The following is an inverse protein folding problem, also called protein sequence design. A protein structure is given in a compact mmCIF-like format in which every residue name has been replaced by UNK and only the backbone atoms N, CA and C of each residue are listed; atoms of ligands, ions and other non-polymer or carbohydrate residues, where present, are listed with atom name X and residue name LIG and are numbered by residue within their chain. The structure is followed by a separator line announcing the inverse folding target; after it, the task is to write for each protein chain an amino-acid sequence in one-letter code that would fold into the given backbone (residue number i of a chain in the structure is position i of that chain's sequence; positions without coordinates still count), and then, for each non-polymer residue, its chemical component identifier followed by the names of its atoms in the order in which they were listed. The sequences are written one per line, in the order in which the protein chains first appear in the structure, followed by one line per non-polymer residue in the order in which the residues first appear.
data_IF_213743154939
#
_entry.id   IF_213743154939
#
_cell.length_a   1.000
_cell.length_b   1.000
_cell.length_c   1.000
_cell.angle_alpha   90.00
_cell.angle_beta   90.00
_cell.angle_gamma   90.00
#
_symmetry.space_group_name_H-M   'P 1'
#
loop_
_entity.id
_entity.type
_entity.pdbx_description
1 polymer ?
#
# COMPACT_ATOMS: atom_id res chain seq x y z
N UNK A 1 19.83 -5.40 25.54
CA UNK A 1 18.44 -4.66 24.84
C UNK A 1 18.89 -4.14 23.14
N UNK A 2 18.66 -4.57 22.30
CA UNK A 2 19.03 -4.11 20.77
C UNK A 2 18.51 -2.59 20.78
N UNK A 3 18.85 -1.60 20.46
CA UNK A 3 18.57 -0.61 20.45
C UNK A 3 17.74 -0.26 19.04
N UNK A 4 16.56 0.65 19.06
CA UNK A 4 15.52 0.59 18.14
C UNK A 4 15.79 0.73 16.55
N UNK A 5 16.95 1.58 16.50
CA UNK A 5 17.35 2.00 15.51
C UNK A 5 18.26 0.75 14.80
N UNK A 6 19.41 0.00 15.84
CA UNK A 6 20.08 -0.96 15.60
C UNK A 6 19.07 -1.75 14.39
N UNK A 7 17.35 -2.03 15.30
CA UNK A 7 16.41 -3.44 14.41
C UNK A 7 16.10 -2.83 13.45
N UNK A 8 15.70 -1.41 12.78
CA UNK A 8 15.67 -1.00 11.86
C UNK A 8 16.55 -1.21 10.94
N UNK A 9 18.14 -0.90 11.04
CA UNK A 9 18.78 -1.00 10.51
C UNK A 9 19.29 -2.52 9.81
N UNK A 10 18.89 -3.52 10.75
CA UNK A 10 19.17 -5.20 10.45
C UNK A 10 18.02 -5.37 9.32
N UNK A 11 16.44 -5.01 9.78
CA UNK A 11 15.73 -5.29 8.96
C UNK A 11 16.14 -4.10 7.56
N UNK A 12 16.49 -3.37 7.23
CA UNK A 12 16.84 -3.10 6.13
C UNK A 12 17.84 -3.07 5.30
N UNK A 13 18.81 -3.66 5.73
CA UNK A 13 20.31 -5.13 5.69
C UNK A 13 19.05 -5.97 4.70
N UNK A 14 18.31 -6.36 5.17
CA UNK A 14 17.80 -7.53 4.31
C UNK A 14 16.92 -6.82 3.07
N UNK A 15 17.23 -7.03 1.87
CA UNK A 15 16.70 -6.32 0.77
C UNK A 15 15.34 -7.23 0.71
N UNK A 16 14.32 -6.34 0.14
CA UNK A 16 13.02 -7.16 -0.10
C UNK A 16 12.15 -6.39 -1.08
N UNK A 17 12.66 -5.76 -2.11
CA UNK A 17 12.18 -4.85 -2.87
C UNK A 17 10.72 -6.22 -4.07
N UNK A 18 9.71 -5.16 -4.10
CA UNK A 18 8.71 -5.69 -4.51
C UNK A 18 9.23 -6.39 -5.98
N UNK A 19 8.89 -7.67 -6.65
CA UNK A 19 9.36 -8.09 -8.15
C UNK A 19 8.99 -7.07 -9.27
N UNK A 20 8.11 -6.17 -9.14
CA UNK A 20 7.41 -5.65 -10.38
C UNK A 20 8.45 -4.16 -10.12
N UNK A 21 9.07 -3.83 -9.23
CA UNK A 21 9.95 -2.70 -9.53
C UNK A 21 11.59 -3.15 -9.27
N UNK A 22 11.41 -4.85 -9.51
CA UNK A 22 12.64 -4.96 -9.06
C UNK A 22 14.12 -4.80 -10.25
N UNK A 23 15.42 -4.34 -10.17
CA UNK A 23 15.99 -3.99 -10.94
C UNK A 23 17.54 -4.82 -10.51
N UNK A 24 18.67 -4.37 -11.05
CA UNK A 24 20.07 -4.75 -10.98
C UNK A 24 20.32 -4.83 -9.83
N UNK A 25 19.91 -3.58 -8.76
CA UNK A 25 20.02 -3.17 -7.80
C UNK A 25 19.96 -4.27 -6.55
N UNK A 26 18.29 -4.63 -6.54
CA UNK A 26 17.21 -4.88 -5.91
C UNK A 26 17.67 -6.39 -5.22
N UNK A 27 18.62 -7.21 -5.59
CA UNK A 27 18.89 -8.60 -4.97
C UNK A 27 17.78 -9.42 -5.61
N UNK A 28 17.34 -10.57 -5.53
CA UNK A 28 17.07 -11.78 -6.30
C UNK A 28 15.49 -12.06 -5.59
N UNK A 29 15.52 -12.28 -4.22
CA UNK A 29 14.68 -12.77 -3.01
C UNK A 29 13.45 -11.94 -2.87
N UNK A 30 13.00 -10.90 -3.88
CA UNK A 30 11.92 -10.08 -3.07
C UNK A 30 11.71 -10.27 -1.51
N UNK A 31 10.36 -10.37 -1.39
CA UNK A 31 10.07 -10.60 0.35
C UNK A 31 10.42 -12.41 1.19
N UNK A 32 10.89 -13.02 0.26
CA UNK A 32 11.36 -14.31 1.09
C UNK A 32 12.06 -14.30 2.09
N UNK A 33 13.19 -13.36 2.03
CA UNK A 33 14.37 -13.30 2.99
C UNK A 33 13.74 -12.96 4.41
N UNK A 34 12.94 -11.71 4.18
CA UNK A 34 12.56 -11.12 5.18
C UNK A 34 11.20 -11.81 5.77
N UNK A 35 10.01 -12.59 4.74
CA UNK A 35 9.24 -13.65 5.56
C UNK A 35 10.26 -14.76 6.08
N UNK A 36 11.28 -15.30 6.17
CA UNK A 36 11.45 -16.27 6.57
C UNK A 36 12.46 -16.04 7.89
N UNK A 37 13.03 -14.67 8.06
CA UNK A 37 13.58 -13.73 9.19
C UNK A 37 12.58 -13.58 9.70
N UNK A 38 11.37 -12.74 9.79
CA UNK A 38 10.37 -12.46 10.31
C UNK A 38 9.33 -13.88 10.80
N UNK A 39 9.62 -14.84 9.97
CA UNK A 39 8.66 -16.26 10.81
C UNK A 39 9.74 -16.95 12.11
N UNK A 40 10.94 -16.79 12.15
CA UNK A 40 12.06 -17.52 12.81
C UNK A 40 11.99 -16.31 14.17
N UNK A 41 12.18 -14.73 13.79
CA UNK A 41 12.10 -13.89 14.72
C UNK A 41 10.89 -14.18 15.99
N UNK A 42 9.75 -14.14 15.39
CA UNK A 42 8.94 -14.46 16.35
C UNK A 42 8.57 -15.34 17.04
N UNK A 43 8.66 -16.79 16.54
CA UNK A 43 8.79 -18.10 16.69
C UNK A 43 9.73 -18.00 18.20
N UNK A 44 10.97 -17.39 17.89
CA UNK A 44 11.90 -17.44 18.92
C UNK A 44 11.58 -16.50 20.12
N UNK A 45 10.28 -15.40 19.88
CA UNK A 45 10.05 -14.85 21.40
C UNK A 45 8.80 -15.39 21.65
N UNK A 46 8.40 -16.57 20.73
CA UNK A 46 7.04 -17.25 21.65
C UNK A 46 6.11 -17.05 20.50
N UNK A 47 5.57 -16.40 19.89
CA UNK A 47 4.51 -16.71 18.92
C UNK A 47 4.18 -17.95 18.23
N UNK A 48 2.91 -18.40 18.08
CA UNK A 48 2.07 -19.01 17.03
C UNK A 48 2.59 -18.99 15.41
N UNK A 49 3.49 -19.40 14.99
CA UNK A 49 3.96 -18.91 13.03
C UNK A 49 3.18 -19.40 12.81
N UNK A 50 2.31 -19.14 10.96
CA UNK A 50 1.80 -19.27 9.97
C UNK A 50 2.44 -18.83 9.29
N UNK A 51 3.50 -19.57 7.97
CA UNK A 51 4.07 -18.81 6.81
C UNK A 51 3.02 -19.13 5.79
N UNK A 52 2.33 -18.51 4.76
CA UNK A 52 1.32 -18.62 4.13
C UNK A 52 1.63 -18.64 2.54
N UNK A 53 2.00 -19.32 1.67
CA UNK A 53 2.24 -19.22 0.73
C UNK A 53 1.20 -18.45 -0.32
N UNK A 54 1.55 -17.16 -1.16
CA UNK A 54 0.49 -16.29 -1.59
C UNK A 54 0.50 -16.70 -3.21
N UNK A 55 2.16 -16.52 -3.53
CA UNK A 55 2.29 -16.16 -4.54
C UNK A 55 3.56 -16.56 -4.98
N UNK A 56 4.04 -17.89 -5.99
CA UNK A 56 5.66 -18.07 -5.63
C UNK A 56 6.63 -17.94 -4.73
N UNK A 57 6.22 -18.41 -4.09
CA UNK A 57 7.21 -19.02 -2.69
C UNK A 57 7.19 -17.50 -2.19
N UNK A 58 6.13 -16.51 -2.22
CA UNK A 58 6.55 -15.54 -1.74
C UNK A 58 5.31 -15.55 -0.47
N UNK A 59 6.05 -15.21 0.45
CA UNK A 59 5.02 -15.33 1.82
C UNK A 59 4.45 -14.54 2.77
N UNK A 60 3.08 -14.68 3.35
CA UNK A 60 2.69 -13.71 4.44
C UNK A 60 3.05 -14.45 5.75
N UNK A 61 3.64 -13.82 6.52
CA UNK A 61 3.85 -14.33 7.88
C UNK A 61 2.53 -13.82 9.12
N UNK A 62 2.07 -14.69 9.63
CA UNK A 62 0.67 -14.78 10.70
C UNK A 62 1.55 -15.34 11.93
N UNK A 63 1.78 -14.03 13.08
CA UNK A 63 2.51 -14.08 13.82
C UNK A 63 1.86 -14.02 15.31
N UNK A 64 1.00 -14.96 16.22
CA UNK A 64 0.42 -14.34 17.07
C UNK A 64 0.93 -14.55 18.49
N UNK A 65 1.23 -13.70 19.06
CA UNK A 65 1.28 -13.71 20.53
C UNK A 65 0.36 -13.23 21.40
N UNK A 66 -0.21 -14.39 22.11
CA UNK A 66 -0.92 -14.35 23.20
C UNK A 66 -0.76 -13.33 23.84
N UNK A 67 -2.00 -12.93 24.21
CA UNK A 67 -2.19 -12.05 25.44
C UNK A 67 -2.66 -12.59 26.79
N UNK A 68 -3.11 -11.41 27.52
CA UNK A 68 -3.42 -11.80 29.18
C UNK A 68 -5.66 -11.11 29.49
N UNK A 69 -6.02 -10.92 27.79
CA UNK A 69 -7.21 -10.93 28.00
C UNK A 69 -7.54 -11.48 26.79
N UNK A 70 -8.92 -11.47 26.39
CA UNK A 70 -9.96 -11.26 25.93
C UNK A 70 -9.76 -11.11 24.32
N UNK A 71 -9.47 -9.72 24.17
CA UNK A 71 -8.96 -8.70 23.43
C UNK A 71 -8.37 -9.33 22.10
N UNK A 72 -7.98 -8.81 21.10
CA UNK A 72 -6.98 -8.62 20.17
C UNK A 72 -6.83 -7.49 19.02
N UNK A 73 -5.64 -7.49 19.04
CA UNK A 73 -4.92 -6.19 18.00
C UNK A 73 -4.42 -7.33 16.80
N UNK A 74 -4.78 -6.77 15.72
CA UNK A 74 -3.79 -6.93 14.40
C UNK A 74 -3.11 -6.08 14.31
N UNK A 75 -1.61 -5.90 13.84
CA UNK A 75 -0.70 -5.10 13.15
C UNK A 75 -0.33 -5.60 12.25
N UNK A 76 -1.01 -5.19 10.80
CA UNK A 76 -0.26 -5.58 9.52
C UNK A 76 0.73 -4.64 8.75
N UNK A 77 1.81 -4.82 8.65
CA UNK A 77 3.29 -4.51 8.27
C UNK A 77 3.76 -5.06 6.66
N UNK A 78 3.66 -4.29 5.46
CA UNK A 78 3.98 -5.01 4.14
C UNK A 78 4.95 -4.90 5.02
N UNK A 79 6.09 -6.09 3.89
CA UNK A 79 7.48 -6.56 4.12
C UNK A 79 8.04 -6.19 2.69
N UNK A 80 7.26 -5.80 1.74
CA UNK A 80 8.22 -5.42 0.92
C UNK A 80 8.55 -3.48 0.10
N UNK A 81 9.33 -3.36 -0.86
CA UNK A 81 9.91 -1.83 -0.34
C UNK A 81 9.34 -2.00 -2.11
N UNK A 82 9.48 -0.45 -2.46
CA UNK A 82 9.54 -0.19 -4.41
C UNK A 82 11.25 -0.18 -4.62
N UNK A 83 11.27 -0.02 -5.15
CA UNK A 83 12.59 -0.02 -6.30
C UNK A 83 13.70 0.49 -5.98
N UNK A 84 15.07 0.86 -5.60
CA UNK A 84 16.49 1.20 -5.55
C UNK A 84 17.00 1.74 -6.69
N UNK A 85 16.72 1.59 -8.32
CA UNK A 85 17.28 1.78 -8.77
C UNK A 85 17.96 3.56 -9.06
N UNK A 86 16.96 4.68 -8.78
CA UNK A 86 17.10 5.77 -8.60
C UNK A 86 17.98 6.37 -7.18
N UNK A 87 18.19 5.63 -6.35
CA UNK A 87 19.34 5.70 -5.30
C UNK A 87 20.36 6.04 -5.67
N UNK A 88 21.21 6.77 -4.90
CA UNK A 88 22.67 7.23 -5.16
C UNK A 88 23.84 6.62 -3.99
N UNK A 89 23.42 5.84 -2.60
CA UNK A 89 23.98 5.84 -2.21
C UNK A 89 23.53 4.20 -1.94
N UNK A 90 24.19 3.77 -1.02
CA UNK A 90 23.89 1.75 -1.03
C UNK A 90 22.69 1.61 -0.32
N UNK A 91 21.76 0.94 -0.97
CA UNK A 91 19.83 1.30 -0.24
C UNK A 91 19.79 0.22 0.81
N UNK A 92 20.83 -0.73 1.46
CA UNK A 92 20.61 -1.65 2.13
C UNK A 92 21.77 -1.63 3.17
N UNK A 93 22.30 -0.63 3.33
CA UNK A 93 23.47 -0.45 4.38
C UNK A 93 23.09 -0.63 5.86
N UNK A 94 21.78 0.42 5.86
CA UNK A 94 21.30 0.49 7.74
C UNK A 94 22.02 1.10 8.71
N UNK A 95 22.57 2.33 7.50
CA UNK A 95 23.37 3.37 8.20
C UNK A 95 22.74 3.78 9.32
N UNK A 96 23.16 4.40 10.38
CA UNK A 96 22.62 5.31 11.17
C UNK A 96 23.64 6.35 11.74
N UNK A 97 22.82 7.65 11.08
CA UNK A 97 23.73 9.17 11.22
C UNK A 97 22.91 10.27 11.48
N UNK A 98 23.42 10.99 12.41
CA UNK A 98 22.46 12.04 12.89
C UNK A 98 21.07 12.12 13.37
N UNK A 99 20.75 10.97 14.21
CA UNK A 99 19.82 10.79 14.71
C UNK A 99 18.65 10.12 13.45
N UNK A 100 19.46 9.62 12.40
CA UNK A 100 18.20 9.02 11.64
C UNK A 100 18.69 7.68 10.95
N UNK A 101 18.32 7.13 10.59
CA UNK A 101 18.68 5.22 10.12
C UNK A 101 17.72 5.66 8.69
N UNK A 102 19.16 5.61 7.65
CA UNK A 102 19.36 5.25 6.41
C UNK A 102 18.38 3.91 5.87
N UNK A 103 18.31 4.23 4.22
CA UNK A 103 17.91 2.82 3.36
C UNK A 103 16.54 2.04 3.12
N UNK A 104 15.69 1.91 2.09
CA UNK A 104 14.95 1.45 1.32
C UNK A 104 14.39 0.54 2.75
N UNK A 105 12.98 0.98 2.81
CA UNK A 105 12.52 1.05 3.81
C UNK A 105 12.43 1.15 4.79
N UNK A 106 13.49 2.01 5.12
CA UNK A 106 13.49 2.39 6.53
C UNK A 106 12.62 2.93 7.58
N UNK A 107 11.58 4.00 6.55
CA UNK A 107 10.43 4.50 6.97
C UNK A 107 8.93 3.79 6.51
N UNK A 108 9.28 2.68 5.57
CA UNK A 108 8.17 2.38 5.08
C UNK A 108 8.57 1.19 3.86
N UNK A 109 7.92 -0.08 5.24
CA UNK A 109 7.54 -0.32 6.71
C UNK A 109 8.14 -0.88 7.42
N UNK A 110 9.30 -0.76 7.29
CA UNK A 110 10.22 -2.02 8.30
C UNK A 110 10.39 -1.12 9.50
N UNK A 111 10.19 0.28 9.36
CA UNK A 111 10.39 1.17 11.10
C UNK A 111 9.16 0.30 11.69
N UNK A 112 7.83 0.05 11.60
CA UNK A 112 6.69 0.04 12.16
C UNK A 112 6.61 -1.48 12.94
N UNK A 113 7.52 -2.33 11.84
CA UNK A 113 7.98 -3.79 12.18
C UNK A 113 9.00 -3.74 13.39
N UNK A 114 10.00 -3.23 13.31
CA UNK A 114 10.88 -3.06 14.10
C UNK A 114 9.88 -2.69 15.55
N UNK A 115 9.22 -1.61 15.80
CA UNK A 115 8.82 -1.14 16.30
C UNK A 115 8.01 -2.09 17.28
N UNK A 116 6.91 -2.84 16.77
CA UNK A 116 6.66 -3.82 17.28
C UNK A 116 7.23 -5.02 18.09
N UNK A 117 8.26 -5.47 16.94
CA UNK A 117 9.17 -6.54 17.75
C UNK A 117 10.06 -6.41 18.56
N UNK A 118 10.41 -5.07 19.24
CA UNK A 118 10.91 -4.28 20.09
C UNK A 118 10.14 -4.49 21.34
N UNK A 119 8.95 -4.20 21.18
CA UNK A 119 7.74 -4.54 22.31
C UNK A 119 7.54 -5.54 22.47
N UNK A 120 7.40 -6.54 21.70
CA UNK A 120 7.52 -7.86 21.96
C UNK A 120 9.03 -8.50 22.42
N UNK A 121 9.45 -8.02 22.13
CA UNK A 121 11.19 -8.26 22.85
C UNK A 121 11.13 -7.94 24.11
N UNK A 122 10.80 -6.71 24.41
CA UNK A 122 10.82 -6.12 26.03
C UNK A 122 9.58 -7.04 26.53
N UNK A 123 8.66 -7.27 26.21
CA UNK A 123 7.39 -8.21 26.69
C UNK A 123 8.13 -9.60 27.68
N UNK A 124 8.22 -10.06 26.22
CA UNK A 124 9.35 -11.71 26.65
C UNK A 124 10.59 -11.44 27.08
N UNK A 125 11.56 -10.85 27.21
CA UNK A 125 12.41 -10.64 28.35
C UNK A 125 12.16 -10.38 29.54
N UNK A 126 10.95 -9.42 30.09
CA UNK A 126 10.72 -9.44 30.91
C UNK A 126 9.49 -10.58 31.75
N UNK A 127 8.99 -11.55 30.97
CA UNK A 127 7.97 -12.95 31.11
C UNK A 127 7.10 -12.25 31.28
N UNK A 128 6.80 -10.87 30.34
CA UNK A 128 5.19 -11.21 30.23
C UNK A 128 4.35 -11.08 28.87
N UNK A 129 3.61 -11.05 29.29
CA UNK A 129 2.85 -11.11 27.66
C UNK A 129 1.63 -9.74 28.06
N UNK A 130 1.59 -9.28 26.38
CA UNK A 130 0.70 -8.23 26.25
C UNK A 130 -0.46 -8.44 26.95
N UNK A 131 -1.79 -7.52 26.76
CA UNK A 131 -2.63 -7.48 27.64
C UNK A 131 -3.74 -7.75 26.38
N UNK A 132 -4.09 -7.42 25.02
CA UNK A 132 -4.52 -8.03 23.88
C UNK A 132 -3.70 -9.37 23.39
N UNK A 133 -4.65 -9.90 22.60
CA UNK A 133 -3.66 -11.02 21.73
C UNK A 133 -2.96 -9.90 20.76
N UNK A 134 -1.79 -10.28 20.71
CA UNK A 134 -1.30 -9.65 19.59
C UNK A 134 -0.95 -10.22 17.94
N UNK A 135 -1.70 -10.26 16.82
CA UNK A 135 -1.23 -11.13 15.63
C UNK A 135 -0.83 -9.77 14.87
N UNK A 136 0.85 -10.03 14.70
CA UNK A 136 1.81 -9.32 13.57
C UNK A 136 1.34 -10.05 12.51
N UNK A 137 0.81 -9.16 11.78
CA UNK A 137 0.92 -9.69 10.13
C UNK A 137 1.62 -9.11 9.32
N UNK A 138 2.61 -9.79 8.57
CA UNK A 138 4.05 -9.45 7.54
C UNK A 138 3.13 -9.74 6.29
N UNK A 139 2.69 -8.95 5.22
CA UNK A 139 2.13 -8.67 4.41
C UNK A 139 2.94 -8.57 2.96
N UNK A 140 2.60 -9.51 1.88
CA UNK A 140 3.71 -9.03 0.50
C UNK A 140 2.87 -8.57 0.17
N UNK A 141 3.27 -7.61 -1.26
CA UNK A 141 3.43 -7.26 -2.56
C UNK A 141 2.03 -5.79 -2.33
N UNK A 142 2.55 -4.87 -1.14
CA UNK A 142 1.66 -3.51 -1.38
C UNK A 142 2.30 -2.96 -2.21
N UNK A 143 3.37 -2.52 -2.54
CA UNK A 143 4.08 -1.64 -3.24
C UNK A 143 3.72 -2.02 -4.96
N UNK A 144 3.40 -3.38 -4.89
CA UNK A 144 3.35 -3.44 -6.53
C UNK A 144 2.04 -2.77 -6.76
N UNK A 145 1.41 -2.45 -5.83
CA UNK A 145 -0.37 -2.10 -5.95
C UNK A 145 -1.55 -3.41 -6.47
N UNK A 146 -1.02 -3.94 -5.52
CA UNK A 146 -2.12 -5.25 -6.15
C UNK A 146 -2.86 -5.38 -4.66
N UNK A 147 -2.08 -5.66 -3.69
CA UNK A 147 -2.02 -5.52 -2.65
C UNK A 147 -2.33 -7.15 -2.22
N UNK A 148 -1.42 -8.24 -2.56
CA UNK A 148 -2.15 -9.40 -2.72
C UNK A 148 -1.82 -10.25 -1.28
N UNK A 149 -1.25 -9.56 -0.53
CA UNK A 149 -0.79 -10.34 0.68
C UNK A 149 -1.94 -10.05 1.78
N UNK A 150 -2.26 -8.81 1.68
CA UNK A 150 -3.60 -8.09 2.21
C UNK A 150 -4.94 -8.91 2.12
N UNK A 151 -5.55 -9.03 0.79
CA UNK A 151 -6.35 -9.65 0.23
C UNK A 151 -6.29 -11.37 0.59
N UNK A 152 -5.38 -11.80 0.68
CA UNK A 152 -4.64 -13.27 1.04
C UNK A 152 -5.10 -13.54 2.75
N UNK A 153 -4.58 -11.94 3.18
CA UNK A 153 -4.72 -12.50 5.00
C UNK A 153 -6.22 -12.41 5.34
N UNK A 154 -7.44 -11.46 4.78
CA UNK A 154 -8.84 -11.19 4.80
C UNK A 154 -9.27 -12.30 4.56
N UNK A 155 -8.88 -13.35 3.24
CA UNK A 155 -9.46 -14.33 2.75
C UNK A 155 -9.15 -15.57 3.71
N UNK A 156 -8.10 -15.68 4.52
CA UNK A 156 -7.61 -16.09 5.29
C UNK A 156 -8.59 -16.51 6.89
N UNK A 157 -8.74 -15.23 6.91
CA UNK A 157 -10.04 -14.48 7.76
C UNK A 157 -11.21 -15.05 7.43
N UNK A 158 -11.65 -14.84 6.42
CA UNK A 158 -13.02 -15.32 5.48
C UNK A 158 -13.40 -16.71 5.79
N UNK A 159 -12.55 -17.74 5.56
CA UNK A 159 -12.45 -19.08 4.70
C UNK A 159 -12.63 -19.66 6.10
N UNK A 160 -12.14 -19.30 7.60
CA UNK A 160 -12.23 -19.53 9.20
C UNK A 160 -13.34 -18.85 9.33
N UNK A 161 -14.34 -17.81 8.66
CA UNK A 161 -15.56 -16.81 9.54
C UNK A 161 -15.16 -16.41 10.44
N UNK A 162 -13.93 -15.73 10.69
CA UNK A 162 -13.64 -15.01 11.41
C UNK A 162 -12.93 -13.75 11.47
N UNK A 163 -13.55 -12.58 12.26
CA UNK A 163 -13.53 -11.25 12.01
C UNK A 163 -12.46 -10.87 13.00
N UNK A 164 -11.48 -9.73 13.13
CA UNK A 164 -11.17 -9.22 14.24
C UNK A 164 -11.15 -8.10 14.51
N UNK A 165 -11.13 -7.51 15.86
CA UNK A 165 -12.07 -6.30 16.54
C UNK A 165 -10.67 -5.30 16.03
N UNK A 166 -9.66 -5.12 15.85
CA UNK A 166 -8.96 -3.90 15.59
C UNK A 166 -7.60 -4.61 14.85
N UNK A 167 -7.36 -3.41 13.43
CA UNK A 167 -6.30 -4.08 12.81
C UNK A 167 -6.17 -2.54 12.75
N UNK A 168 -4.35 -2.18 13.02
CA UNK A 168 -3.55 -1.24 12.86
C UNK A 168 -2.64 -1.68 11.77
N UNK A 169 -2.74 -0.29 10.56
CA UNK A 169 -1.89 -1.09 9.07
C UNK A 169 -0.92 -0.04 9.25
N UNK A 170 0.50 -0.67 8.93
CA UNK A 170 1.63 0.19 9.01
C UNK A 170 1.81 1.22 7.89
N UNK A 171 2.08 2.65 8.05
CA UNK A 171 2.24 3.47 7.11
C UNK A 171 3.05 4.33 7.87
N UNK A 172 4.26 5.27 7.18
CA UNK A 172 4.65 6.56 7.50
C UNK A 172 3.68 7.84 8.09
N UNK A 173 2.63 8.09 9.01
CA UNK A 173 1.71 8.87 9.70
C UNK A 173 2.60 10.02 10.84
N UNK A 174 3.77 9.84 10.74
CA UNK A 174 4.21 10.46 12.05
C UNK A 174 3.61 10.21 13.45
N UNK A 175 3.12 9.29 13.87
CA UNK A 175 2.60 8.65 14.68
C UNK A 175 1.26 9.63 15.18
N UNK A 176 0.49 10.02 13.64
CA UNK A 176 -0.76 10.01 13.96
C UNK A 176 -2.01 9.38 13.52
N UNK A 177 -3.06 9.05 13.86
CA UNK A 177 -4.25 7.97 13.55
C UNK A 177 -4.42 8.38 12.20
N UNK A 178 -4.26 7.68 10.91
CA UNK A 178 -5.07 8.35 9.56
C UNK A 178 -6.00 7.07 9.84
N UNK A 179 -7.56 7.90 9.64
CA UNK A 179 -8.95 7.28 10.02
C UNK A 179 -9.68 7.11 8.47
N UNK A 180 -8.85 7.52 6.79
CA UNK A 180 -9.35 7.45 5.84
C UNK A 180 -8.50 8.01 5.06
N UNK A 181 -8.46 7.01 3.61
CA UNK A 181 -7.83 7.40 2.62
C UNK A 181 -8.72 7.32 1.44
N UNK A 182 -8.07 7.54 0.13
CA UNK A 182 -8.49 6.96 -1.24
C UNK A 182 -8.63 5.53 -1.60
N UNK A 183 -9.18 4.91 -2.28
CA UNK A 183 -9.32 3.63 -2.71
C UNK A 183 -8.69 3.78 -4.29
N UNK A 184 -8.62 3.11 -5.39
CA UNK A 184 -8.50 3.35 -6.78
C UNK A 184 -8.95 2.42 -7.83
N UNK A 185 -9.35 3.03 -8.81
CA UNK A 185 -9.00 1.53 -10.31
C UNK A 185 -8.14 2.16 -11.08
N UNK A 186 -6.96 1.22 -11.53
CA UNK A 186 -6.24 1.49 -12.41
C UNK A 186 -6.18 0.25 -13.82
N UNK A 187 -6.53 0.89 -14.53
CA UNK A 187 -7.05 0.14 -16.53
C UNK A 187 -5.86 0.41 -17.33
N UNK A 188 -5.42 -0.38 -17.84
CA UNK A 188 -4.62 -0.31 -18.93
C UNK A 188 -5.17 -0.44 -20.41
N UNK A 189 -5.31 0.42 -21.12
CA UNK A 189 -6.45 0.77 -22.65
C UNK A 189 -5.41 0.30 -23.63
N UNK A 190 -5.81 -0.17 -24.27
CA UNK A 190 -4.75 -0.12 -25.73
C UNK A 190 -6.36 0.28 -26.61
N UNK A 191 -6.11 1.53 -27.69
CA UNK A 191 -7.10 2.14 -28.92
C UNK A 191 -6.50 1.39 -29.56
N UNK A 192 -7.58 0.50 -30.73
CA UNK A 192 -7.36 -0.39 -31.83
C UNK A 192 -7.72 0.95 -33.24
N UNK A 193 -6.88 0.98 -34.03
CA UNK A 193 -6.95 1.45 -35.51
C UNK A 193 -6.77 0.88 -36.23
N UNK A 194 -6.32 0.96 -37.65
CA UNK A 194 -5.60 0.45 -38.61
C UNK A 194 -4.83 1.44 -39.79
N UNK A 195 -3.53 0.75 -39.57
CA UNK A 195 -2.53 1.32 -40.56
C UNK A 195 -2.65 1.67 -41.46
N UNK A 196 -1.84 2.71 -41.53
CA UNK A 196 -2.14 3.15 -43.56
C UNK A 196 -1.24 3.94 -43.63
N UNK A 197 -0.43 4.20 -44.90
CA UNK A 197 1.02 5.48 -45.23
C UNK A 197 -0.35 7.00 -45.16
N UNK A 198 0.79 7.82 -44.54
CA UNK A 198 0.23 8.89 -43.96
C UNK A 198 -0.21 10.34 -45.02
N UNK A 199 0.31 9.60 -46.42
CA UNK A 199 -0.66 10.07 -47.74
C UNK A 199 -1.88 10.15 -48.01
N UNK A 200 -2.36 8.62 -47.40
CA UNK A 200 -3.68 8.12 -47.91
C UNK A 200 -4.75 7.77 -46.62
N UNK A 201 -5.00 8.97 -45.36
CA UNK A 201 -5.61 8.50 -44.07
C UNK A 201 -6.51 7.70 -44.60
N UNK A 202 -7.49 7.94 -45.38
CA UNK A 202 -8.79 7.32 -45.51
C UNK A 202 -8.39 5.91 -45.34
N UNK A 203 -7.64 5.22 -45.65
CA UNK A 203 -7.57 4.03 -45.72
C UNK A 203 -7.01 3.33 -44.49
N UNK A 204 -6.97 4.27 -43.45
CA UNK A 204 -6.47 3.82 -42.15
C UNK A 204 -7.51 4.33 -41.10
N UNK A 205 -7.09 4.03 -39.63
CA UNK A 205 -7.97 4.59 -38.49
C UNK A 205 -7.17 4.88 -37.44
N UNK A 206 -6.80 6.05 -37.28
CA UNK A 206 -5.81 6.45 -36.33
C UNK A 206 -6.01 6.22 -34.89
N UNK A 207 -5.19 5.50 -34.27
CA UNK A 207 -5.49 4.61 -33.11
C UNK A 207 -5.24 6.10 -32.15
N UNK A 208 -3.80 6.73 -32.17
CA UNK A 208 -3.98 8.28 -31.99
C UNK A 208 -4.52 8.63 -31.40
N UNK A 209 -5.91 9.50 -32.84
CA UNK A 209 -7.23 10.29 -32.90
C UNK A 209 -7.99 9.70 -31.90
N UNK A 210 -8.26 8.39 -30.90
CA UNK A 210 -8.93 7.46 -30.45
C UNK A 210 -8.47 7.69 -29.44
N UNK A 211 -7.35 7.62 -28.50
CA UNK A 211 -6.57 7.90 -27.50
C UNK A 211 -6.56 9.30 -27.02
N UNK A 212 -6.36 9.85 -28.16
CA UNK A 212 -6.68 11.57 -27.65
C UNK A 212 -7.96 11.65 -27.64
N UNK A 213 -8.90 11.42 -28.09
CA UNK A 213 -10.28 11.53 -27.51
C UNK A 213 -10.65 11.04 -25.94
N UNK A 214 -10.23 9.74 -25.88
CA UNK A 214 -10.43 9.06 -24.62
C UNK A 214 -9.84 10.58 -23.38
N UNK A 215 -8.29 10.58 -23.59
CA UNK A 215 -7.85 12.36 -22.75
C UNK A 215 -8.63 13.18 -22.85
N UNK A 216 -9.44 13.62 -23.51
CA UNK A 216 -10.28 14.27 -23.70
C UNK A 216 -11.28 14.28 -22.36
N UNK A 217 -11.90 13.39 -22.47
CA UNK A 217 -12.73 12.47 -21.85
C UNK A 217 -12.74 12.69 -20.30
N UNK A 218 -11.49 12.09 -20.38
CA UNK A 218 -11.30 11.56 -19.19
C UNK A 218 -10.74 12.98 -18.13
N UNK A 219 -10.17 14.18 -18.65
CA UNK A 219 -10.24 15.66 -18.44
C UNK A 219 -11.52 16.18 -18.15
N UNK A 220 -12.37 15.94 -19.07
CA UNK A 220 -13.69 16.46 -18.44
C UNK A 220 -14.16 15.87 -17.49
N UNK A 221 -14.51 14.54 -17.80
CA UNK A 221 -14.48 13.67 -15.93
C UNK A 221 -14.09 14.26 -15.10
N UNK A 222 -12.62 14.45 -14.68
CA UNK A 222 -11.51 14.96 -13.70
C UNK A 222 -12.70 16.59 -13.37
N UNK A 223 -12.89 16.94 -14.51
CA UNK A 223 -13.52 18.24 -13.81
C UNK A 223 -15.36 18.51 -13.14
N UNK A 224 -15.82 17.09 -13.31
CA UNK A 224 -17.25 17.19 -12.88
C UNK A 224 -16.98 16.58 -11.61
N UNK A 225 -15.74 15.73 -11.21
CA UNK A 225 -15.65 15.30 -9.98
C UNK A 225 -14.69 16.18 -9.26
N UNK A 226 -14.49 17.39 -9.57
CA UNK A 226 -13.60 18.16 -8.96
C UNK A 226 -15.02 19.64 -8.48
N UNK A 227 -16.08 19.34 -9.27
CA UNK A 227 -17.04 20.43 -9.07
C UNK A 227 -18.32 19.80 -7.86
N UNK A 228 -18.17 18.39 -7.72
CA UNK A 228 -18.56 17.63 -6.89
C UNK A 228 -18.58 17.94 -5.30
N UNK A 229 -18.83 17.71 -4.06
CA UNK A 229 -18.78 17.85 -2.83
C UNK A 229 -18.23 16.87 -1.98
N UNK A 230 -17.15 17.03 -1.55
CA UNK A 230 -16.73 15.40 -0.81
C UNK A 230 -17.67 15.29 0.60
N UNK A 231 -18.53 14.09 0.62
CA UNK A 231 -19.12 13.14 1.63
C UNK A 231 -18.20 13.13 3.02
N UNK A 232 -17.28 13.00 3.15
CA UNK A 232 -15.67 12.87 3.80
C UNK A 232 -14.79 13.42 3.76
N UNK A 233 -14.05 13.78 5.60
CA UNK A 233 -12.96 14.17 5.33
C UNK A 233 -11.81 14.10 3.85
N UNK A 234 -11.79 12.74 3.33
CA UNK A 234 -11.03 11.99 2.53
C UNK A 234 -10.98 12.96 1.37
N UNK A 235 -12.53 13.37 0.92
CA UNK A 235 -12.28 13.94 -0.38
C UNK A 235 -13.24 13.66 -1.55
N UNK A 236 -12.79 13.95 -2.55
CA UNK A 236 -13.27 13.22 -4.07
C UNK A 236 -12.57 12.34 -4.58
N UNK A 237 -13.07 11.94 -5.53
CA UNK A 237 -12.53 11.18 -6.43
C UNK A 237 -11.30 11.62 -7.35
N UNK A 238 -11.17 11.36 -7.66
CA UNK A 238 -10.11 11.80 -8.99
C UNK A 238 -9.67 11.30 -9.99
N UNK A 239 -9.42 11.37 -11.31
CA UNK A 239 -9.15 10.21 -12.74
C UNK A 239 -8.48 10.91 -13.24
N UNK A 240 -7.26 10.40 -14.06
CA UNK A 240 -6.38 10.91 -14.60
C UNK A 240 -5.42 9.78 -15.79
N UNK A 241 -5.04 10.51 -16.78
CA UNK A 241 -4.10 9.52 -17.84
C UNK A 241 -2.91 9.91 -17.48
N UNK A 242 -1.96 9.01 -17.28
CA UNK A 242 -0.41 9.35 -16.65
C UNK A 242 0.13 8.64 -17.41
N UNK A 243 -0.27 7.80 -18.55
CA UNK A 243 0.87 7.18 -19.69
C UNK A 243 -0.36 7.14 -20.65
N UNK A 244 0.60 7.38 -22.00
CA UNK A 244 0.58 7.51 -23.27
C UNK A 244 1.48 7.24 -24.54
N UNK A 245 1.67 6.13 -24.87
CA UNK A 245 2.34 5.62 -25.85
C UNK A 245 1.92 5.22 -27.26
N UNK A 246 1.90 5.16 -28.29
CA UNK A 246 2.03 5.38 -29.89
C UNK A 246 2.38 6.08 -30.73
N UNK A 247 2.11 5.17 -32.12
CA UNK A 247 3.05 5.61 -33.19
C UNK A 247 4.05 4.47 -33.61
N UNK A 248 4.31 4.32 -34.88
CA UNK A 248 6.13 3.46 -35.02
C UNK A 248 6.60 4.55 -35.56
N UNK A 249 6.09 5.20 -37.01
CA UNK A 249 7.05 6.10 -37.71
C UNK A 249 6.08 7.24 -38.32
N UNK A 250 6.90 8.10 -38.95
CA UNK A 250 6.39 9.44 -39.20
C UNK A 250 5.17 9.53 -40.14
N UNK A 251 5.20 8.44 -41.52
CA UNK A 251 4.83 7.91 -42.98
C UNK A 251 3.73 7.14 -42.21
N UNK A 252 3.36 6.60 -41.16
CA UNK A 252 2.03 5.17 -40.55
C UNK A 252 1.67 5.95 -39.88
N UNK A 253 -0.01 5.79 -40.17
CA UNK A 253 -1.04 6.24 -39.05
C UNK A 253 -1.15 4.83 -38.39
N UNK A 254 -0.53 5.19 -37.25
CA UNK A 254 -1.38 4.24 -36.20
C UNK A 254 -2.16 3.14 -35.71
N UNK A 255 -2.14 2.17 -35.86
CA UNK A 255 -2.89 0.83 -35.40
C UNK A 255 -2.87 0.74 -34.29
N UNK A 256 -2.16 1.25 -32.90
CA UNK A 256 -2.78 1.02 -31.83
C UNK A 256 -1.99 2.22 -30.76
N UNK A 257 -2.64 2.37 -29.99
CA UNK A 257 -2.23 3.78 -28.80
C UNK A 257 -2.59 2.81 -27.60
N UNK A 258 -1.63 2.75 -26.80
CA UNK A 258 -1.71 2.43 -25.38
C UNK A 258 -2.12 3.72 -24.30
N UNK A 259 -2.77 3.26 -23.73
CA UNK A 259 -2.78 4.64 -22.07
C UNK A 259 -2.84 3.41 -21.12
N UNK A 260 -2.60 4.34 -19.98
CA UNK A 260 -3.42 3.94 -18.65
C UNK A 260 -3.79 4.91 -17.90
N UNK A 261 -4.98 4.81 -17.71
CA UNK A 261 -6.30 5.19 -16.17
C UNK A 261 -6.45 5.11 -15.46
N UNK A 262 -5.66 6.32 -14.79
CA UNK A 262 -5.90 5.88 -12.52
C UNK A 262 -6.78 6.58 -12.43
N UNK A 263 -7.86 6.17 -11.73
CA UNK A 263 -9.17 6.53 -10.93
C UNK A 263 -8.96 6.10 -9.29
N UNK A 264 -9.03 7.13 -8.59
CA UNK A 264 -8.57 7.56 -7.29
C UNK A 264 -9.88 7.37 -6.94
N UNK A 265 -10.40 7.09 -5.90
CA UNK A 265 -11.99 6.25 -5.15
C UNK A 265 -12.29 6.66 -3.74
N UNK A 266 -13.86 7.71 -3.47
CA UNK A 266 -13.76 8.18 -2.70
C UNK A 266 -14.46 6.80 -1.66
N UNK A 267 -14.40 6.83 0.01
CA UNK A 267 -14.97 5.95 0.57
C UNK A 267 -16.76 5.44 0.75
N UNK A 268 -17.10 6.39 -0.25
CA UNK A 268 -18.91 6.17 -0.42
C UNK A 268 -19.31 6.23 -2.08
N UNK A 269 -17.82 5.76 -2.43
CA UNK A 269 -18.05 5.11 -3.95
C UNK A 269 -18.00 3.88 -4.04
N UNK A 270 -19.42 3.28 -4.94
CA UNK A 270 -19.20 1.86 -5.41
C UNK A 270 -18.35 1.61 -6.38
N UNK A 271 -17.96 0.55 -6.30
CA UNK A 271 -16.49 0.20 -7.15
C UNK A 271 -17.07 -0.49 -8.30
N UNK A 272 -17.93 -0.58 -8.17
CA UNK A 272 -18.64 -1.81 -9.55
C UNK A 272 -19.30 -0.61 -10.31
N UNK A 273 -19.89 0.31 -9.98
CA UNK A 273 -20.61 1.33 -10.84
C UNK A 273 -19.70 2.33 -11.27
N UNK A 274 -18.44 2.65 -10.33
CA UNK A 274 -17.45 3.64 -11.15
C UNK A 274 -16.14 3.00 -12.20
N UNK A 275 -16.40 1.69 -11.85
CA UNK A 275 -15.51 1.19 -12.85
C UNK A 275 -16.09 0.70 -14.45
N UNK A 276 -17.21 0.30 -13.87
CA UNK A 276 -18.17 0.26 -15.72
C UNK A 276 -18.26 1.26 -15.89
N UNK A 277 -18.45 2.77 -15.48
CA UNK A 277 -19.22 3.78 -16.08
C UNK A 277 -17.51 4.21 -16.82
N UNK A 278 -16.56 4.55 -16.00
CA UNK A 278 -15.47 4.09 -16.52
C UNK A 278 -15.18 3.76 -17.77
N UNK A 279 -15.44 2.91 -17.77
CA UNK A 279 -15.05 1.82 -19.26
C UNK A 279 -15.64 2.48 -20.00
N UNK A 280 -17.17 2.16 -19.91
CA UNK A 280 -17.93 2.91 -20.47
C UNK A 280 -18.21 3.99 -21.59
N UNK A 281 -16.87 5.64 -20.44
CA UNK A 281 -16.86 6.84 -20.96
C UNK A 281 -15.32 6.42 -22.14
N UNK A 282 -14.43 5.35 -21.47
CA UNK A 282 -13.20 5.06 -22.30
C UNK A 282 -13.69 4.82 -24.01
N UNK A 283 -14.88 3.57 -24.10
CA UNK A 283 -14.94 2.89 -25.11
C UNK A 283 -15.95 4.00 -26.17
N UNK A 284 -16.96 4.72 -25.08
CA UNK A 284 -17.69 5.69 -26.04
C UNK A 284 -16.82 7.02 -26.94
N UNK A 285 -16.02 7.17 -25.75
CA UNK A 285 -14.90 8.32 -26.43
C UNK A 285 -14.05 7.81 -27.52
N UNK A 286 -13.64 6.75 -27.75
CA UNK A 286 -13.00 6.16 -28.78
C UNK A 286 -13.75 5.76 -29.70
N UNK A 287 -14.99 6.11 -30.44
CA UNK A 287 -15.72 5.49 -31.23
C UNK A 287 -15.13 6.12 -32.28
N UNK A 288 -15.60 5.80 -33.57
CA UNK A 288 -15.68 4.27 -33.80
C UNK A 288 -14.69 3.39 -33.64
N UNK A 289 -13.66 3.29 -33.26
CA UNK A 289 -12.39 2.42 -32.63
C UNK A 289 -12.91 1.60 -31.65
N UNK A 290 -12.41 0.37 -31.52
CA UNK A 290 -12.52 -0.42 -30.38
C UNK A 290 -11.78 -0.36 -29.69
N UNK A 291 -11.98 -0.40 -28.53
CA UNK A 291 -10.16 -0.80 -27.38
C UNK A 291 -10.20 -1.74 -26.45
N UNK A 292 -9.06 -2.70 -26.26
CA UNK A 292 -9.29 -3.24 -25.04
C UNK A 292 -8.94 -2.88 -23.56
N UNK A 293 -9.55 -3.30 -22.52
CA UNK A 293 -9.17 -2.44 -21.56
C UNK A 293 -9.17 -3.47 -20.15
N UNK A 294 -7.87 -3.68 -19.56
CA UNK A 294 -7.14 -4.55 -18.47
C UNK A 294 -7.37 -3.88 -17.49
N UNK A 295 -7.61 -4.64 -16.35
CA UNK A 295 -7.24 -4.35 -14.46
C UNK A 295 -6.16 -4.17 -14.59
N UNK A 296 -5.54 -3.43 -13.98
CA UNK A 296 -3.60 -3.96 -13.35
C UNK A 296 -3.68 -4.99 -12.29
N UNK A 297 -5.16 -3.84 -10.68
CA UNK A 297 -4.93 -4.57 -9.98
C UNK A 297 -6.41 -4.89 -9.37
N UNK A 298 -7.21 -5.96 -10.32
CA UNK A 298 -8.19 -6.45 -10.04
C UNK A 298 -9.50 -5.82 -10.24
N UNK A 299 -10.25 -5.48 -9.52
CA UNK A 299 -11.68 -4.96 -9.83
C UNK A 299 -11.49 -3.38 -9.29
N UNK A 300 -10.98 -3.08 -8.31
CA UNK A 300 -10.16 -1.69 -8.07
C UNK A 300 -10.55 -1.74 -6.40
N UNK A 301 -10.40 -1.07 -6.02
CA UNK A 301 -11.03 -0.54 -4.18
C UNK A 301 -12.12 0.47 -3.94
N UNK A 302 -12.48 0.80 -2.94
CA UNK A 302 -13.33 1.94 -2.87
C UNK A 302 -12.10 2.22 -1.66
N UNK A 303 -12.49 3.82 -1.66
CA UNK A 303 -11.72 4.44 -0.33
C UNK A 303 -11.71 3.90 0.90
N UNK A 304 -11.08 4.04 2.20
CA UNK A 304 -11.63 3.57 3.38
C UNK A 304 -12.09 4.48 4.01
N UNK A 305 -12.68 4.63 5.34
CA UNK A 305 -12.88 5.76 6.16
C UNK A 305 -13.90 5.29 7.52
N UNK A 306 -12.84 5.37 8.49
CA UNK A 306 -13.34 5.22 9.84
C UNK A 306 -14.04 6.19 10.35
N UNK A 307 -14.49 6.24 11.81
CA UNK A 307 -14.95 7.26 12.49
C UNK A 307 -13.88 8.11 13.58
N UNK A 308 -13.22 9.15 13.19
CA UNK A 308 -12.04 9.16 14.32
C UNK A 308 -12.57 9.32 15.72
N UNK A 309 -14.18 9.33 15.89
CA UNK A 309 -14.40 8.78 17.48
C UNK A 309 -14.38 7.19 17.84
N UNK A 310 -14.03 6.32 16.91
CA UNK A 310 -13.75 5.36 17.48
C UNK A 310 -13.09 4.48 18.54
N UNK A 311 -13.06 3.77 19.03
CA UNK A 311 -12.02 3.22 20.61
C UNK A 311 -10.92 3.06 20.03
N UNK A 312 -10.18 2.65 19.09
CA UNK A 312 -8.58 2.62 18.89
C UNK A 312 -8.15 4.00 17.96
N UNK A 313 -9.11 4.42 17.44
CA UNK A 313 -8.42 5.76 16.68
C UNK A 313 -8.78 6.75 18.08
N UNK A 314 -9.40 7.14 18.81
CA UNK A 314 -8.97 7.71 20.55
C UNK A 314 -7.46 7.75 21.20
N UNK A 315 -8.05 6.14 21.26
CA UNK A 315 -7.22 5.64 22.04
C UNK A 315 -5.29 6.06 21.54
N UNK A 316 -5.42 5.50 20.18
CA UNK A 316 -3.96 6.16 19.52
C UNK A 316 -3.67 7.56 18.96
N UNK A 317 -4.61 8.14 18.85
CA UNK A 317 -4.67 9.80 19.26
C UNK A 317 -4.33 10.60 20.51
N UNK A 318 -4.94 9.90 21.83
CA UNK A 318 -4.54 10.22 23.18
C UNK A 318 -2.88 9.68 23.17
N UNK A 319 -2.66 8.85 22.97
CA UNK A 319 -0.68 8.13 23.18
C UNK A 319 -0.34 8.71 22.76
N UNK A 320 -0.55 9.32 21.30
CA UNK A 320 0.63 9.83 20.49
C UNK A 320 0.72 11.68 20.67
N UNK A 321 -0.59 11.97 21.22
CA UNK A 321 -0.78 13.45 21.44
C UNK A 321 -1.17 13.97 19.87
N UNK A 322 -1.96 13.43 19.33
CA UNK A 322 -2.09 14.01 17.94
C UNK A 322 -3.16 13.87 17.90
N UNK A 323 -3.85 14.76 16.58
CA UNK A 323 -5.21 14.55 16.15
C UNK A 323 -5.33 13.83 14.77
N UNK A 324 -6.29 12.71 14.97
CA UNK A 324 -6.73 12.13 14.04
C UNK A 324 -6.82 13.05 12.47
N UNK A 325 -6.09 12.01 11.09
CA UNK A 325 -6.37 13.10 9.78
C UNK A 325 -6.88 11.90 8.66
N UNK A 326 -6.59 12.39 7.63
CA UNK A 326 -6.96 11.50 6.39
C UNK A 326 -5.53 11.63 5.70
N UNK A 327 -5.10 10.60 4.38
CA UNK A 327 -4.40 10.70 3.69
C UNK A 327 -4.70 10.55 2.24
N UNK A 328 -3.70 10.87 1.48
CA UNK A 328 -4.38 10.80 -0.14
C UNK A 328 -3.96 9.41 -0.63
N UNK A 329 -2.73 8.78 0.06
CA UNK A 329 -1.98 7.45 -0.18
C UNK A 329 -2.61 6.30 -0.46
N UNK A 330 -2.72 5.01 -1.03
CA UNK A 330 -3.24 4.26 -0.15
C UNK A 330 -2.78 3.27 0.66
N UNK A 331 -3.59 2.06 1.28
CA UNK A 331 -2.67 0.92 2.45
C UNK A 331 -3.40 -0.26 1.79
N UNK A 332 -3.11 -1.02 2.62
CA UNK A 332 -3.35 -2.40 2.55
C UNK A 332 -4.89 -2.20 3.90
N UNK A 333 -5.15 -0.88 4.11
CA UNK A 333 -6.40 -0.91 4.62
C UNK A 333 -7.25 -1.18 4.10
N UNK A 334 -7.19 -0.85 2.46
CA UNK A 334 -8.64 -1.04 1.32
C UNK A 334 -8.98 -2.80 1.46
N UNK A 335 -8.54 -3.54 1.83
CA UNK A 335 -8.53 -4.91 1.87
C UNK A 335 -9.51 -5.27 3.63
N UNK A 336 -9.74 -4.34 4.79
CA UNK A 336 -9.51 -4.96 5.66
C UNK A 336 -11.07 -4.54 6.79
N UNK A 337 -12.01 -4.02 5.19
CA UNK A 337 -13.17 -3.60 5.82
C UNK A 337 -14.47 -4.19 6.31
N UNK A 338 -13.82 -5.40 5.57
CA UNK A 338 -15.34 -7.27 5.65
C UNK A 338 -14.68 -7.94 6.98
N UNK A 339 -13.57 -7.86 7.76
CA UNK A 339 -13.06 -8.44 8.63
C UNK A 339 -12.48 -7.59 9.75
N UNK A 340 -13.06 -6.13 9.93
CA UNK A 340 -12.78 -5.73 11.12
C UNK A 340 -13.54 -4.60 11.70
N UNK A 341 -14.04 -4.09 12.95
CA UNK A 341 -14.68 -3.38 13.78
C UNK A 341 -14.11 -1.81 13.01
N UNK A 342 -12.53 -1.91 13.96
CA UNK A 342 -11.92 -0.93 13.87
C UNK A 342 -10.44 -0.75 13.16
N UNK A 343 -10.53 -0.20 12.28
CA UNK A 343 -9.20 0.64 11.41
C UNK A 343 -8.95 1.63 11.30
N UNK A 344 -7.41 1.29 11.43
CA UNK A 344 -6.52 2.84 11.41
C UNK A 344 -5.08 2.65 10.63
N UNK A 345 -4.68 3.71 10.06
CA UNK A 345 -3.17 3.74 9.69
C UNK A 345 -2.92 4.65 9.99
N UNK A 346 -1.33 3.52 10.27
CA UNK A 346 -0.63 4.48 11.56
C UNK A 346 1.05 4.24 11.83
N UNK A 347 1.89 4.70 12.11
CA UNK A 347 2.85 4.51 11.88
C UNK A 347 4.05 5.83 12.57
N UNK A 348 5.62 5.50 12.66
CA UNK A 348 6.77 6.33 12.80
C UNK A 348 6.81 7.24 11.18
N UNK A 349 7.35 8.09 11.37
CA UNK A 349 8.07 8.85 10.30
C UNK A 349 7.03 9.47 9.34
N UNK A 350 8.14 9.85 8.22
CA UNK A 350 6.57 10.75 7.40
C UNK A 350 6.66 10.41 5.86
N UNK A 351 5.67 9.79 5.60
CA UNK A 351 5.31 9.55 4.02
C UNK A 351 6.13 10.66 2.94
N UNK A 352 6.69 11.65 3.67
CA UNK A 352 7.53 12.74 2.31
C UNK A 352 8.67 11.78 2.40
N UNK A 353 9.14 11.09 3.44
CA UNK A 353 10.51 10.17 3.34
C UNK A 353 10.56 9.18 2.49
N UNK A 354 9.14 8.65 1.77
CA UNK A 354 9.11 7.23 1.57
C UNK A 354 9.31 7.40 0.03
N UNK A 355 9.88 6.58 -0.82
CA UNK A 355 10.10 6.59 -2.08
C UNK A 355 10.92 7.24 -2.23
N UNK A 356 11.51 7.99 -1.66
CA UNK A 356 12.95 9.04 -2.16
C UNK A 356 13.63 8.37 -2.58
N UNK A 357 14.53 8.98 -3.76
CA UNK A 357 16.20 8.90 -3.43
C UNK A 357 16.87 8.34 -2.54
N UNK A 358 17.01 9.33 -1.19
CA UNK A 358 17.41 8.87 0.18
C UNK A 358 16.22 8.84 1.02
N UNK A 359 16.08 7.42 1.82
CA UNK A 359 15.18 7.18 2.84
C UNK A 359 15.69 7.41 4.01
N UNK A 360 14.80 8.31 4.84
CA UNK A 360 15.42 7.57 6.46
C UNK A 360 14.25 8.17 7.49
N UNK A 361 14.20 6.91 8.25
CA UNK A 361 13.26 7.40 9.23
C UNK A 361 14.27 8.03 10.65
N UNK A 362 13.36 9.42 11.42
CA UNK A 362 14.00 9.80 12.20
C UNK A 362 14.05 8.63 14.01
N UNK A 363 15.13 8.67 14.50
CA UNK A 363 15.38 7.38 15.96
C UNK A 363 14.25 8.08 17.00
N UNK A 364 13.75 9.73 16.92
CA UNK A 364 13.04 10.08 18.02
C UNK A 364 11.69 9.70 17.41
N UNK A 365 11.40 9.73 16.27
CA UNK A 365 10.31 8.86 15.75
C UNK A 365 9.48 7.62 16.33
N UNK A 366 10.86 6.62 15.95
CA UNK A 366 10.80 5.18 16.22
C UNK A 366 10.83 5.19 17.77
N UNK A 367 11.67 6.19 18.88
CA UNK A 367 11.14 5.65 20.37
C UNK A 367 9.99 6.36 20.47
N UNK A 368 9.48 7.29 20.03
CA UNK A 368 8.35 7.48 20.46
C UNK A 368 7.08 6.57 19.47
N UNK A 369 7.06 6.25 18.78
CA UNK A 369 6.35 5.08 18.31
C UNK A 369 6.46 3.78 19.19
N UNK A 370 7.45 3.47 19.97
CA UNK A 370 8.05 2.30 20.88
C UNK A 370 7.38 2.74 22.24
N UNK A 371 7.22 3.71 22.51
CA UNK A 371 5.72 4.10 23.76
C UNK A 371 4.95 3.62 23.58
N UNK A 372 4.51 4.29 22.32
CA UNK A 372 3.20 4.12 21.82
C UNK A 372 2.41 3.19 21.80
N UNK A 373 2.93 2.01 21.49
CA UNK A 373 2.88 0.82 20.68
C UNK A 373 2.63 -0.24 22.46
N UNK A 374 3.62 0.19 23.15
CA UNK A 374 4.17 -0.29 24.47
C UNK A 374 2.91 -0.16 25.15
N UNK A 375 2.37 1.65 25.38
CA UNK A 375 1.16 1.73 26.11
C UNK A 375 -0.10 1.19 25.66
N UNK A 376 0.13 1.07 24.10
CA UNK A 376 -1.38 0.28 23.64
C UNK A 376 -1.87 -1.04 23.94
N UNK A 377 -0.44 -1.75 23.66
CA UNK A 377 -0.36 -3.39 24.00
C UNK A 377 -0.27 -3.76 25.62
N UNK A 378 -0.19 -2.87 26.31
CA UNK A 378 -0.49 -2.69 27.66
C UNK A 378 -1.54 -2.73 28.34
N UNK A 379 -2.12 -2.03 27.97
CA UNK A 379 -3.82 -1.50 28.65
C UNK A 379 -4.71 -2.06 28.39
#
# INVERSE_FOLDING_TARGET
MVEIAQRVAELVQIPSVNPLHAGPKSGDDGERQISSWLADHADALGADVVVDDVVDGRCNVYARFEGTSDRAATIDVHLDTVGVEHMSDNPFDGRSEDGRVYGRGSVDTKATLAVVLQVMTELHAAGQRPVPTVNLVGTISEEGGGLLGATRYRDWLLDRGQTVEQIVVAEPTMCAPVHGHKGGIGLDVTVHGHAAHSSKPHLGANALSGAARVVVAIDAEQERLAALEASTPVGKGTVSVTELAGGLARNIIPDACALYVGRRTAPDEDIDEVRAALCQLIETSAAPLSTTIESLYGDGSPGFYQDPESALIRSLAQLADAAPTTAEYGSNALRYGEVTHELVVFGPGSIDQAHQAVEWVDISQLERAVDIYRAWLTQ
#
